data_IF_769453890716
#
_entry.id   IF_769453890716
#
_cell.length_a   1.000
_cell.length_b   1.000
_cell.length_c   1.000
_cell.angle_alpha   90.00
_cell.angle_beta   90.00
_cell.angle_gamma   90.00
#
_symmetry.space_group_name_H-M   'P 1'
#
loop_
_entity.id
_entity.type
_entity.pdbx_description
1 polymer ?
#
# COMPACT_ATOMS: atom_id res chain seq x y z
N UNK A 1 -20.50 -6.16 10.99
CA UNK A 1 -21.35 -7.39 10.80
C UNK A 1 -21.11 -8.28 9.83
N UNK A 2 -19.92 -8.39 8.75
CA UNK A 2 -19.51 -9.27 7.94
C UNK A 2 -18.18 -9.76 8.32
N UNK A 3 -17.54 -9.08 9.51
CA UNK A 3 -15.78 -9.51 9.85
C UNK A 3 -16.42 -11.19 10.51
N UNK A 4 -17.29 -11.01 11.28
CA UNK A 4 -17.82 -11.81 12.65
C UNK A 4 -17.44 -13.46 11.71
N UNK A 5 -18.56 -13.54 10.88
CA UNK A 5 -19.14 -14.62 10.00
C UNK A 5 -18.17 -14.93 9.20
N UNK A 6 -17.04 -14.66 8.60
CA UNK A 6 -16.15 -14.99 8.19
C UNK A 6 -14.84 -15.45 9.17
N UNK A 7 -14.61 -14.90 10.15
CA UNK A 7 -14.20 -15.72 11.32
C UNK A 7 -14.76 -17.45 11.84
N UNK A 8 -15.88 -17.44 12.25
CA UNK A 8 -16.46 -18.58 12.49
C UNK A 8 -16.44 -19.70 11.34
N UNK A 9 -16.36 -19.35 9.95
CA UNK A 9 -16.40 -20.03 8.81
C UNK A 9 -14.66 -20.73 8.94
N UNK A 10 -13.60 -19.78 9.64
CA UNK A 10 -12.43 -20.89 10.04
C UNK A 10 -11.92 -21.57 10.99
N UNK A 11 -12.61 -21.28 12.15
CA UNK A 11 -12.72 -22.14 13.20
C UNK A 11 -13.17 -23.33 13.05
N UNK A 12 -14.12 -23.35 12.20
CA UNK A 12 -14.21 -25.34 12.22
C UNK A 12 -13.57 -25.79 11.16
N UNK A 13 -12.28 -25.52 10.51
CA UNK A 13 -11.06 -26.24 9.92
C UNK A 13 -10.04 -26.32 10.66
N UNK A 14 -9.84 -25.98 11.98
CA UNK A 14 -8.67 -25.95 12.68
C UNK A 14 -7.71 -25.11 12.46
N UNK A 15 -7.97 -24.13 11.72
CA UNK A 15 -6.84 -23.09 11.18
C UNK A 15 -7.07 -21.53 12.25
N UNK A 16 -5.89 -21.32 12.98
CA UNK A 16 -5.97 -20.23 13.48
C UNK A 16 -4.87 -19.11 12.33
N UNK A 17 -5.82 -18.11 12.93
CA UNK A 17 -5.29 -16.82 12.09
C UNK A 17 -4.18 -16.44 13.59
N UNK A 18 -3.08 -16.22 13.36
CA UNK A 18 -1.81 -15.83 13.89
C UNK A 18 -1.76 -14.59 14.29
N UNK A 19 -1.65 -13.60 13.46
CA UNK A 19 -1.74 -12.17 12.46
C UNK A 19 -2.26 -11.90 11.59
N UNK A 20 -3.11 -10.77 11.34
CA UNK A 20 -3.92 -9.92 10.52
C UNK A 20 -3.48 -8.69 9.99
N UNK A 21 -3.41 -8.53 8.81
CA UNK A 21 -3.35 -6.64 8.35
C UNK A 21 -4.42 -6.64 7.44
N UNK A 22 -5.43 -5.60 7.49
CA UNK A 22 -6.37 -5.60 6.55
C UNK A 22 -6.14 -3.98 5.75
N UNK A 23 -5.86 -3.20 5.08
CA UNK A 23 -5.91 -1.81 4.49
C UNK A 23 -7.26 -1.92 4.71
N UNK A 24 -7.29 -0.22 5.62
CA UNK A 24 -8.46 0.06 6.13
C UNK A 24 -9.57 1.03 4.78
N UNK A 25 -8.59 1.47 4.19
CA UNK A 25 -9.24 2.30 2.97
C UNK A 25 -8.03 2.42 1.83
N UNK A 26 -8.13 2.37 0.22
CA UNK A 26 -7.76 2.66 -0.55
C UNK A 26 -7.32 4.40 -0.63
N UNK A 27 -7.30 5.24 0.48
CA UNK A 27 -7.26 6.23 0.31
C UNK A 27 -6.33 6.89 1.50
N UNK A 28 -5.61 6.09 2.15
CA UNK A 28 -5.23 6.28 3.92
C UNK A 28 -3.64 7.03 2.96
N UNK A 29 -2.93 7.59 3.40
CA UNK A 29 -1.42 7.99 3.15
C UNK A 29 -0.68 7.29 3.49
N UNK A 30 0.27 7.05 2.78
CA UNK A 30 0.77 5.87 3.22
C UNK A 30 2.59 6.23 3.65
N UNK A 31 3.42 5.93 4.63
CA UNK A 31 4.76 6.02 4.13
C UNK A 31 6.07 5.99 2.88
N UNK A 32 6.33 6.71 3.21
CA UNK A 32 7.19 6.73 1.45
C UNK A 32 8.42 5.71 1.82
N UNK A 33 8.79 4.75 2.38
CA UNK A 33 10.14 4.11 2.81
C UNK A 33 10.27 3.04 1.77
N UNK A 34 9.28 2.05 1.59
CA UNK A 34 9.14 1.72 0.19
C UNK A 34 9.28 1.79 -0.94
N UNK A 35 8.58 2.84 -1.63
CA UNK A 35 8.96 3.60 -2.53
C UNK A 35 10.27 4.25 -2.19
N UNK A 36 11.26 4.79 -1.67
CA UNK A 36 12.47 4.97 -1.24
C UNK A 36 13.36 3.96 -1.68
N UNK A 37 13.06 2.87 -1.13
CA UNK A 37 13.76 1.55 -1.59
C UNK A 37 13.48 1.37 -3.34
N UNK A 38 12.34 1.18 -3.99
CA UNK A 38 12.37 1.09 -5.43
C UNK A 38 12.99 2.00 -6.13
N UNK A 39 13.23 3.47 -5.57
CA UNK A 39 13.44 4.53 -6.63
C UNK A 39 15.51 4.75 -6.03
N UNK A 40 15.59 4.41 -5.10
CA UNK A 40 17.05 3.90 -5.00
C UNK A 40 17.42 2.76 -5.66
N UNK A 41 16.75 1.76 -6.15
CA UNK A 41 16.89 0.64 -6.80
C UNK A 41 17.37 0.95 -8.10
N UNK A 42 16.09 2.00 -8.99
CA UNK A 42 16.16 2.10 -9.96
C UNK A 42 17.12 3.23 -10.39
N UNK A 43 17.45 4.18 -9.65
CA UNK A 43 18.40 5.18 -10.11
C UNK A 43 19.91 4.12 -9.71
N UNK A 44 20.28 3.46 -9.00
CA UNK A 44 21.19 2.14 -9.49
C UNK A 44 21.06 1.58 -10.80
N UNK A 45 20.03 1.46 -11.68
CA UNK A 45 19.97 0.44 -12.74
C UNK A 45 20.20 1.31 -13.67
N UNK A 46 20.32 2.88 -13.24
CA UNK A 46 20.16 3.96 -14.49
C UNK A 46 19.36 4.67 -15.45
N UNK A 47 17.70 4.27 -14.21
CA UNK A 47 16.77 4.98 -14.22
C UNK A 47 16.55 6.21 -14.00
N UNK A 48 16.31 7.54 -15.12
CA UNK A 48 15.74 8.86 -14.38
C UNK A 48 14.74 8.71 -13.41
N UNK A 49 15.28 9.07 -12.35
CA UNK A 49 14.34 8.61 -11.20
C UNK A 49 12.94 9.90 -11.22
N UNK A 50 13.50 11.19 -11.41
CA UNK A 50 13.15 12.72 -11.64
C UNK A 50 12.39 12.37 -13.08
N UNK A 51 12.51 11.64 -14.04
CA UNK A 51 11.36 11.58 -14.87
C UNK A 51 10.40 10.86 -14.84
N UNK A 52 10.98 9.64 -13.66
CA UNK A 52 9.70 8.56 -13.52
C UNK A 52 8.66 9.46 -12.85
N UNK A 53 9.22 9.98 -11.26
CA UNK A 53 8.17 11.09 -10.68
C UNK A 53 7.28 11.80 -11.24
N UNK A 54 7.91 12.48 -12.44
CA UNK A 54 7.13 13.49 -12.83
C UNK A 54 6.22 12.57 -14.08
N UNK A 55 6.63 11.43 -14.57
CA UNK A 55 6.09 10.90 -15.31
C UNK A 55 4.31 10.02 -14.49
N UNK A 56 4.78 9.95 -13.16
CA UNK A 56 3.76 9.38 -12.11
C UNK A 56 2.98 10.54 -11.72
N UNK A 57 3.00 11.87 -12.13
CA UNK A 57 2.60 12.93 -11.67
C UNK A 57 2.84 13.39 -9.73
N UNK A 58 4.14 13.12 -9.60
CA UNK A 58 4.37 13.01 -8.46
C UNK A 58 5.87 13.97 -8.05
N UNK A 59 5.89 14.89 -9.22
CA UNK A 59 7.07 15.79 -9.11
C UNK A 59 6.74 16.85 -8.39
N UNK A 60 8.14 16.57 -7.18
CA UNK A 60 8.00 17.52 -6.01
C UNK A 60 7.92 16.72 -4.56
N UNK A 61 7.50 15.12 -4.83
CA UNK A 61 7.50 14.36 -3.46
C UNK A 61 9.26 14.46 -2.92
N UNK A 62 9.17 15.18 -2.02
CA UNK A 62 10.72 14.64 -1.39
C UNK A 62 10.83 13.19 -0.36
N UNK A 63 11.72 12.36 -0.91
CA UNK A 63 11.73 11.08 -0.30
C UNK A 63 12.19 11.12 0.54
N UNK A 64 13.14 12.22 0.76
CA UNK A 64 13.84 12.41 2.10
C UNK A 64 13.10 12.54 3.25
N UNK A 65 12.42 13.48 2.65
CA UNK A 65 10.95 13.67 4.38
C UNK A 65 10.83 12.69 5.08
N UNK A 66 11.09 12.07 6.13
CA UNK A 66 10.51 10.97 6.91
C UNK A 66 8.88 11.05 6.86
N UNK A 67 8.18 12.46 6.91
CA UNK A 67 6.98 12.66 7.36
C UNK A 67 6.20 13.01 5.77
N UNK A 68 7.28 12.02 4.77
CA UNK A 68 6.53 12.00 3.11
C UNK A 68 5.76 11.15 3.36
N UNK A 69 4.29 11.61 2.30
CA UNK A 69 3.37 10.75 2.67
C UNK A 69 2.97 10.50 1.25
N UNK A 70 2.68 9.58 0.77
CA UNK A 70 1.72 8.84 -0.62
C UNK A 70 -0.53 8.64 -0.75
N UNK A 71 -0.40 8.22 -1.60
CA UNK A 71 -1.16 7.66 -1.23
C UNK A 71 -1.46 6.22 -2.25
N UNK A 72 -2.12 5.62 -2.28
CA UNK A 72 -2.48 4.35 -2.47
C UNK A 72 -2.62 4.42 -4.05
N UNK A 73 -2.96 5.45 -4.76
CA UNK A 73 -3.39 5.56 -6.19
C UNK A 73 -2.27 6.27 -6.85
N UNK A 74 -1.18 6.78 -6.00
CA UNK A 74 0.35 7.42 -6.19
C UNK A 74 1.07 6.60 -6.32
N UNK A 75 1.59 5.91 -4.99
CA UNK A 75 2.48 4.58 -5.06
C UNK A 75 2.10 3.66 -6.51
N UNK A 76 0.92 3.21 -6.58
CA UNK A 76 0.42 2.14 -8.00
C UNK A 76 0.96 3.02 -9.28
N UNK A 77 0.75 4.49 -9.44
CA UNK A 77 1.10 4.86 -10.64
C UNK A 77 2.51 4.58 -10.88
N UNK A 78 3.29 5.19 -9.69
CA UNK A 78 5.00 5.02 -9.77
C UNK A 78 5.03 3.61 -10.11
N UNK A 79 4.76 2.59 -9.60
CA UNK A 79 5.01 1.00 -9.68
C UNK A 79 4.41 0.53 -10.99
N UNK A 80 3.25 1.08 -11.38
CA UNK A 80 3.23 1.04 -13.05
C UNK A 80 4.01 1.38 -13.98
N UNK A 81 4.96 2.69 -13.91
CA UNK A 81 5.49 3.39 -14.67
C UNK A 81 6.83 2.58 -14.38
N UNK A 82 7.13 2.11 -13.31
CA UNK A 82 8.70 1.71 -13.11
C UNK A 82 8.61 0.24 -13.48
N UNK A 83 7.25 -0.30 -13.25
CA UNK A 83 7.31 -1.83 -14.33
C UNK A 83 7.61 -2.48 -15.75
N UNK A 84 6.71 -0.74 -16.17
CA UNK A 84 6.58 -0.98 -17.46
C UNK A 84 8.43 0.01 -18.24
N UNK A 85 9.18 0.10 -17.46
CA UNK A 85 10.29 0.41 -17.79
C UNK A 85 10.91 -1.16 -17.75
N UNK A 86 10.90 -2.18 -17.09
CA UNK A 86 11.50 -3.51 -17.01
C UNK A 86 10.47 -4.51 -17.13
N UNK A 87 9.34 -4.94 -18.41
CA UNK A 87 8.89 -5.65 -19.07
C UNK A 87 9.81 -6.63 -18.77
N UNK A 88 8.92 -7.79 -18.52
CA UNK A 88 9.21 -9.23 -18.48
C UNK A 88 10.72 -9.72 -17.87
N UNK A 89 10.99 -8.77 -16.42
CA UNK A 89 12.57 -8.91 -16.03
C UNK A 89 12.39 -9.30 -14.48
N UNK A 90 10.92 -9.48 -14.09
CA UNK A 90 10.46 -9.88 -12.55
C UNK A 90 11.58 -9.11 -11.57
N UNK A 91 11.11 -7.42 -12.13
CA UNK A 91 11.40 -6.23 -11.25
C UNK A 91 11.08 -6.77 -9.96
N UNK A 92 9.93 -7.14 -9.19
CA UNK A 92 9.37 -7.56 -8.04
C UNK A 92 9.99 -7.89 -7.10
N UNK A 93 10.31 -9.21 -7.85
CA UNK A 93 11.14 -10.38 -7.50
C UNK A 93 13.11 -9.67 -6.98
N UNK A 94 13.24 -8.71 -8.06
CA UNK A 94 15.06 -8.32 -7.72
C UNK A 94 14.59 -6.70 -6.62
N UNK A 95 13.60 -6.18 -6.18
CA UNK A 95 13.72 -5.34 -5.36
C UNK A 95 13.29 -6.07 -3.91
N UNK A 96 12.26 -6.94 -3.77
CA UNK A 96 12.13 -7.58 -2.48
C UNK A 96 13.50 -8.58 -2.29
N UNK A 97 14.47 -9.02 -3.17
CA UNK A 97 15.59 -9.54 -3.07
C UNK A 97 16.53 -8.15 -2.11
N UNK A 98 16.25 -7.31 -2.40
CA UNK A 98 17.69 -5.87 -1.80
C UNK A 98 16.24 -5.01 -0.87
N UNK A 99 15.35 -5.86 -0.23
CA UNK A 99 14.59 -5.50 1.07
C UNK A 99 15.50 -5.49 2.21
N UNK A 100 15.32 -4.91 3.27
CA UNK A 100 16.36 -5.10 4.12
C UNK A 100 15.45 -4.16 5.68
N UNK A 101 15.83 -4.82 6.57
CA UNK A 101 15.28 -4.03 8.18
C UNK A 101 15.40 -2.41 8.62
N UNK A 102 16.93 -2.35 7.43
CA UNK A 102 17.12 -0.76 7.23
C UNK A 102 15.79 0.24 6.77
N UNK A 103 15.55 -0.45 5.63
CA UNK A 103 13.80 0.21 4.95
C UNK A 103 12.71 -0.03 5.31
N UNK A 104 12.91 -0.30 6.84
CA UNK A 104 11.18 -0.67 7.45
C UNK A 104 11.49 0.66 9.10
N UNK A 105 13.01 1.20 8.60
CA UNK A 105 12.78 2.40 9.53
C UNK A 105 12.38 1.88 11.52
N UNK A 106 12.08 2.71 12.44
CA UNK A 106 11.69 2.22 13.51
C UNK A 106 10.80 0.61 13.64
N UNK A 107 10.30 0.54 12.29
CA UNK A 107 9.71 -1.14 12.38
C UNK A 107 10.85 -2.16 12.42
N UNK A 108 11.08 -1.85 11.35
CA UNK A 108 12.92 -2.68 11.11
C UNK A 108 13.23 -3.08 12.56
N UNK A 109 13.73 -2.00 13.26
CA UNK A 109 14.60 -2.23 14.34
C UNK A 109 13.74 -2.85 15.84
N UNK A 110 12.24 -2.55 15.74
CA UNK A 110 11.23 -3.25 16.75
C UNK A 110 11.29 -5.05 16.15
N UNK A 111 11.24 -5.23 14.76
CA UNK A 111 11.64 -6.76 14.05
C UNK A 111 12.94 -7.40 14.60
N UNK A 112 13.94 -6.39 14.36
CA UNK A 112 14.80 -7.32 14.77
C UNK A 112 15.30 -7.56 16.47
N UNK A 113 14.37 -6.81 17.25
CA UNK A 113 14.55 -7.08 18.79
C UNK A 113 13.60 -7.56 19.45
N UNK A 114 12.71 -8.27 18.36
CA UNK A 114 11.53 -9.10 18.98
C UNK A 114 11.87 -10.41 19.30
N UNK A 115 11.72 -11.40 19.92
CA UNK A 115 12.17 -12.40 20.58
C UNK A 115 12.15 -13.82 20.39
N UNK A 116 11.21 -13.82 18.96
CA UNK A 116 11.15 -14.94 18.34
C UNK A 116 10.59 -14.30 16.94
N UNK A 117 10.89 -15.30 15.93
CA UNK A 117 10.24 -15.00 14.61
C UNK A 117 8.35 -14.42 14.23
N UNK A 118 7.26 -15.24 15.25
CA UNK A 118 6.18 -15.28 16.07
C UNK A 118 5.97 -13.55 16.12
N UNK A 119 6.90 -13.36 17.27
CA UNK A 119 6.28 -11.85 17.60
C UNK A 119 6.90 -10.86 16.75
N UNK A 120 8.23 -10.89 15.93
CA UNK A 120 8.66 -10.22 14.98
C UNK A 120 7.39 -10.13 13.98
N UNK A 121 6.61 -11.25 13.00
CA UNK A 121 5.58 -10.90 12.28
C UNK A 121 4.28 -10.68 12.92
N UNK A 122 3.88 -11.13 13.98
CA UNK A 122 2.71 -10.06 14.90
C UNK A 122 2.89 -8.19 14.92
N UNK A 123 4.14 -7.92 15.22
CA UNK A 123 4.38 -6.58 15.07
C UNK A 123 4.91 -6.18 13.78
N UNK A 124 5.28 -6.96 12.91
CA UNK A 124 5.60 -6.28 11.47
C UNK A 124 3.68 -6.15 11.22
N UNK A 125 3.42 -7.24 10.96
CA UNK A 125 1.37 -6.68 10.84
C UNK A 125 0.73 -5.40 11.40
N UNK A 126 0.84 -5.72 12.90
CA UNK A 126 0.48 -4.73 13.61
C UNK A 126 0.22 -3.35 13.19
N UNK A 127 1.72 -3.05 13.11
CA UNK A 127 2.44 -1.79 12.39
C UNK A 127 2.97 -1.64 10.88
N UNK A 128 2.43 -2.57 9.55
CA UNK A 128 2.75 -2.92 8.63
C UNK A 128 2.15 -1.52 7.95
N UNK A 129 0.83 -0.40 8.35
CA UNK A 129 0.77 0.51 8.06
C UNK A 129 1.62 1.96 8.03
N UNK A 130 2.68 1.55 7.82
CA UNK A 130 4.12 2.34 8.18
C UNK A 130 4.95 2.36 7.15
N UNK A 131 4.66 0.97 6.46
CA UNK A 131 5.18 1.12 5.24
C UNK A 131 4.08 1.35 3.91
N UNK A 132 3.08 0.76 4.14
CA UNK A 132 1.92 1.20 3.38
C UNK A 132 1.77 0.17 2.67
N UNK A 133 1.37 -1.13 2.95
CA UNK A 133 1.22 -2.72 1.72
C UNK A 133 -0.11 -2.10 1.43
N UNK A 134 0.25 -2.59 -0.10
CA UNK A 134 -1.21 -2.57 -0.80
C UNK A 134 -2.11 -3.97 -0.89
N UNK A 135 -1.70 -5.07 -0.03
CA UNK A 135 -2.84 -5.57 0.32
C UNK A 135 -3.09 -6.10 1.53
N UNK A 136 -4.53 -7.18 1.66
CA UNK A 136 -4.69 -7.75 2.96
C UNK A 136 -3.67 -8.88 3.19
N UNK A 137 -3.31 -9.09 4.35
CA UNK A 137 -2.07 -10.38 4.55
C UNK A 137 -2.29 -10.90 5.89
N UNK A 138 -2.24 -12.12 5.99
CA UNK A 138 -2.61 -13.23 6.77
C UNK A 138 -1.56 -14.54 7.15
N UNK A 139 -1.21 -14.22 8.40
CA UNK A 139 -0.46 -15.22 9.26
C UNK A 139 -1.44 -16.41 9.64
N UNK A 140 -1.63 -17.66 8.86
CA UNK A 140 -1.95 -18.86 9.27
C UNK A 140 -1.25 -19.79 9.98
N UNK A 141 -1.96 -20.69 10.71
CA UNK A 141 -1.39 -21.95 11.06
C UNK A 141 -2.29 -22.77 11.74
N UNK A 142 -2.28 -24.09 11.19
CA UNK A 142 -2.49 -25.46 10.97
C UNK A 142 -1.26 -26.33 11.36
N UNK A 143 -1.34 -26.75 12.82
CA UNK A 143 -0.40 -27.77 13.62
C UNK A 143 1.01 -27.69 12.97
N UNK A 144 1.32 -28.17 12.16
CA UNK A 144 2.98 -28.06 11.48
C UNK A 144 3.15 -26.88 10.35
N UNK A 145 1.92 -26.67 10.14
CA UNK A 145 2.41 -25.71 8.92
C UNK A 145 1.79 -24.61 9.03
N UNK A 146 2.31 -23.18 8.30
CA UNK A 146 2.06 -21.99 8.78
C UNK A 146 1.93 -21.45 7.43
N UNK A 147 1.42 -20.52 7.10
CA UNK A 147 0.81 -19.84 5.39
C UNK A 147 0.59 -18.15 5.60
N UNK A 148 1.23 -17.88 4.67
CA UNK A 148 1.60 -16.26 4.74
C UNK A 148 0.25 -15.83 3.66
N UNK A 149 -0.94 -15.80 3.47
CA UNK A 149 -1.82 -15.57 2.42
C UNK A 149 -1.86 -14.08 2.20
N UNK A 150 -2.35 -13.52 1.00
CA UNK A 150 -2.51 -12.25 0.83
C UNK A 150 -3.46 -12.07 -0.16
N UNK A 151 -4.61 -11.04 0.46
CA UNK A 151 -5.40 -10.79 -0.41
C UNK A 151 -5.40 -9.60 -1.63
N UNK A 152 -5.60 -9.36 -2.95
CA UNK A 152 -5.79 -8.26 -3.43
C UNK A 152 -6.83 -7.89 -3.13
N UNK A 153 -6.70 -6.74 -2.36
CA UNK A 153 -8.38 -6.25 -1.63
C UNK A 153 -8.31 -4.96 -2.58
N UNK A 154 -7.34 -4.23 -3.09
CA UNK A 154 -7.43 -2.94 -3.79
C UNK A 154 -7.42 -3.17 -5.43
N UNK A 155 -8.01 -4.32 -5.89
CA UNK A 155 -7.52 -4.91 -6.74
C UNK A 155 -6.46 -4.23 -8.12
N UNK A 156 -5.27 -4.42 -7.83
CA UNK A 156 -4.01 -3.52 -8.38
C UNK A 156 -3.68 -4.43 -9.93
N UNK A 157 -4.83 -4.96 -10.93
CA UNK A 157 -4.96 -5.14 -11.58
C UNK A 157 -3.81 -5.94 -12.34
N UNK A 158 -3.13 -5.39 -13.36
CA UNK A 158 -1.92 -6.27 -14.08
C UNK A 158 -0.63 -5.72 -13.33
N UNK A 159 -0.82 -5.21 -12.50
CA UNK A 159 0.20 -4.76 -11.51
C UNK A 159 0.51 -5.63 -10.36
N UNK A 160 -0.41 -7.37 -10.04
CA UNK A 160 -0.12 -8.28 -9.41
C UNK A 160 0.51 -9.11 -9.31
N UNK A 161 1.21 -9.89 -10.10
CA UNK A 161 1.92 -10.15 -10.44
C UNK A 161 3.55 -9.45 -9.92
N UNK A 162 3.97 -8.41 -10.04
CA UNK A 162 4.73 -7.10 -9.73
C UNK A 162 4.93 -7.32 -7.69
N UNK A 163 3.53 -6.39 -7.47
CA UNK A 163 3.46 -6.35 -6.15
C UNK A 163 3.34 -7.43 -5.02
N UNK A 164 2.99 -9.32 -6.09
CA UNK A 164 3.16 -9.30 -4.89
C UNK A 164 4.47 -9.95 -4.97
N UNK A 165 5.17 -10.30 -5.85
CA UNK A 165 6.85 -11.24 -6.10
C UNK A 165 7.14 -9.98 -5.04
N UNK A 166 7.02 -8.49 -5.06
CA UNK A 166 7.90 -7.76 -4.41
C UNK A 166 7.87 -8.13 -2.50
N UNK A 167 6.73 -8.12 -2.65
CA UNK A 167 6.18 -8.04 -1.13
C UNK A 167 6.56 -9.87 -0.33
N UNK A 168 6.34 -10.50 -0.98
CA UNK A 168 6.74 -11.75 -0.87
C UNK A 168 8.64 -12.48 -1.02
N UNK A 169 9.00 -11.44 -2.07
CA UNK A 169 10.26 -11.75 -1.75
C UNK A 169 11.11 -11.18 -0.82
N UNK A 170 10.62 -9.72 -0.40
CA UNK A 170 10.98 -8.80 0.86
C UNK A 170 10.57 -9.86 2.44
N UNK A 171 9.64 -10.75 2.80
CA UNK A 171 9.63 -11.58 3.54
C UNK A 171 10.71 -12.18 3.48
N UNK A 172 11.03 -13.09 2.26
CA UNK A 172 12.67 -14.11 2.32
C UNK A 172 13.48 -13.19 2.72
N UNK A 173 14.14 -11.86 2.33
CA UNK A 173 15.54 -11.20 2.50
C UNK A 173 14.91 -10.92 4.46
N UNK A 174 13.97 -9.98 4.66
CA UNK A 174 13.90 -9.39 6.11
C UNK A 174 14.13 -11.36 7.39
N UNK A 175 13.30 -12.31 6.99
CA UNK A 175 13.83 -13.61 7.33
C UNK A 175 14.89 -13.70 7.52
N UNK A 176 15.44 -13.69 6.53
CA UNK A 176 17.24 -14.11 6.72
C UNK A 176 17.59 -13.10 7.18
N UNK A 177 17.62 -12.30 7.17
CA UNK A 177 18.67 -10.93 7.86
C UNK A 177 18.17 -10.70 9.35
N UNK A 178 16.79 -11.24 9.89
CA UNK A 178 16.13 -11.78 11.00
C UNK A 178 17.43 -12.48 11.87
N UNK A 179 16.83 -13.57 11.21
CA UNK A 179 17.46 -15.61 11.52
C UNK A 179 18.54 -15.58 11.43
N UNK A 180 19.43 -15.01 10.59
CA UNK A 180 20.92 -15.80 10.12
C UNK A 180 20.69 -16.35 8.84
N UNK A 181 19.46 -17.36 9.06
CA UNK A 181 19.35 -18.63 7.96
C UNK A 181 18.24 -18.33 7.46
N UNK A 182 18.08 -18.82 5.41
CA UNK A 182 17.26 -19.25 4.62
C UNK A 182 15.95 -19.34 5.14
N UNK A 183 14.62 -18.84 4.90
CA UNK A 183 13.35 -19.57 5.42
C UNK A 183 12.83 -20.89 4.12
N UNK A 184 12.80 -21.73 4.74
CA UNK A 184 12.50 -22.65 4.39
C UNK A 184 11.14 -23.32 3.97
N UNK A 185 10.76 -23.03 2.87
CA UNK A 185 9.58 -22.91 2.01
C UNK A 185 9.04 -24.25 1.36
N UNK A 186 7.78 -24.52 1.55
CA UNK A 186 7.27 -25.87 1.47
C UNK A 186 6.44 -25.81 -0.05
N UNK A 187 6.43 -24.58 0.01
CA UNK A 187 5.54 -24.27 -1.36
C UNK A 187 4.47 -22.64 -1.41
N UNK A 188 4.92 -22.31 -2.80
CA UNK A 188 4.36 -21.09 -3.12
C UNK A 188 2.93 -21.17 -4.41
N UNK A 189 1.76 -20.51 -4.03
CA UNK A 189 0.79 -20.54 -4.82
C UNK A 189 0.49 -19.13 -5.53
N UNK A 190 0.29 -19.02 -6.61
CA UNK A 190 0.37 -17.36 -7.04
C UNK A 190 -1.18 -17.63 -7.78
N UNK A 191 -1.73 -16.71 -8.32
CA UNK A 191 -3.07 -16.47 -9.03
C UNK A 191 -3.26 -16.07 -10.67
N UNK A 192 -1.71 -15.85 -10.55
CA UNK A 192 -1.51 -15.14 -11.97
C UNK A 192 -0.95 -16.47 -13.00
N UNK A 193 -0.99 -16.04 -14.11
CA UNK A 193 -0.05 -16.88 -15.05
C UNK A 193 1.15 -17.24 -15.16
N UNK A 194 1.57 -17.77 -15.48
CA UNK A 194 2.87 -18.19 -15.53
C UNK A 194 3.71 -16.83 -15.98
N UNK A 195 4.64 -16.35 -15.73
CA UNK A 195 5.61 -15.32 -16.85
C UNK A 195 6.76 -15.84 -17.46
N UNK A 196 7.42 -15.17 -18.13
CA UNK A 196 8.63 -15.48 -18.79
C UNK A 196 9.56 -15.82 -18.13
N UNK A 197 9.67 -14.94 -16.74
CA UNK A 197 10.69 -15.24 -16.44
C UNK A 197 10.37 -16.05 -14.92
N UNK A 198 9.89 -16.91 -15.26
CA UNK A 198 9.42 -18.01 -14.32
C UNK A 198 10.69 -18.81 -13.42
N UNK A 199 11.74 -18.95 -14.02
CA UNK A 199 13.11 -19.27 -13.23
C UNK A 199 13.39 -18.80 -12.16
N UNK A 200 12.83 -17.42 -12.73
CA UNK A 200 13.54 -16.37 -11.12
C UNK A 200 12.99 -16.90 -9.51
N UNK A 201 12.01 -17.36 -10.43
CA UNK A 201 11.18 -17.50 -8.92
C UNK A 201 11.51 -19.22 -7.90
N UNK A 202 12.14 -19.89 -8.81
CA UNK A 202 13.01 -21.22 -8.36
C UNK A 202 14.04 -20.70 -7.64
N UNK A 203 14.62 -19.65 -8.29
CA UNK A 203 16.23 -19.09 -7.79
C UNK A 203 16.16 -18.40 -6.57
N UNK A 204 14.55 -17.82 -6.55
CA UNK A 204 14.39 -16.77 -5.16
C UNK A 204 13.74 -18.08 -4.04
N UNK A 205 12.53 -18.25 -4.25
CA UNK A 205 12.29 -19.27 -3.38
C UNK A 205 12.52 -20.65 -3.11
N UNK A 206 13.49 -21.17 -3.87
CA UNK A 206 14.05 -22.75 -3.23
C UNK A 206 12.76 -23.64 -3.78
N UNK A 207 11.49 -23.64 -4.19
CA UNK A 207 10.22 -24.08 -3.65
C UNK A 207 9.69 -24.49 -4.74
N UNK A 208 8.34 -25.77 -5.02
CA UNK A 208 8.05 -25.91 -6.24
C UNK A 208 6.85 -24.47 -5.93
N UNK A 209 6.51 -24.00 -6.90
CA UNK A 209 5.94 -22.76 -7.65
C UNK A 209 4.86 -22.94 -8.25
N UNK A 210 3.33 -22.89 -8.03
CA UNK A 210 1.98 -23.14 -8.42
C UNK A 210 1.86 -21.84 -8.77
N UNK A 211 1.32 -21.44 -10.38
CA UNK A 211 0.31 -21.14 -10.86
C UNK A 211 -0.91 -20.96 -11.25
N UNK A 212 -1.69 -19.90 -11.30
CA UNK A 212 -3.07 -20.23 -11.83
C UNK A 212 -4.01 -20.77 -10.27
N UNK A 213 -3.48 -20.07 -9.45
CA UNK A 213 -4.22 -20.55 -8.39
C UNK A 213 -5.14 -19.86 -7.66
N UNK A 214 -6.06 -20.66 -7.03
CA UNK A 214 -7.12 -19.68 -6.21
C UNK A 214 -6.89 -18.24 -5.31
N UNK A 215 -5.64 -18.15 -4.88
CA UNK A 215 -4.93 -17.28 -3.70
C UNK A 215 -3.49 -17.42 -4.09
N UNK A 216 -2.94 -16.01 -3.75
CA UNK A 216 -1.44 -16.24 -3.53
C UNK A 216 -0.92 -16.48 -1.85
N UNK A 217 -0.34 -17.48 -1.72
CA UNK A 217 -0.02 -18.36 -0.54
C UNK A 217 1.86 -18.68 -0.29
N UNK A 218 1.99 -18.47 0.37
CA UNK A 218 3.32 -18.64 0.74
C UNK A 218 3.45 -19.75 1.90
N UNK A 219 4.02 -21.15 1.88
CA UNK A 219 3.62 -21.94 3.00
C UNK A 219 4.89 -22.26 3.38
N UNK A 220 5.08 -22.50 4.56
CA UNK A 220 6.45 -23.04 5.47
C UNK A 220 6.00 -23.90 7.06
N UNK A 221 7.08 -24.26 7.17
CA UNK A 221 6.79 -25.10 8.41
C UNK A 221 6.55 -23.95 9.60
N UNK A 222 5.69 -24.30 10.64
CA UNK A 222 5.32 -23.82 11.76
C UNK A 222 5.89 -23.66 12.84
N UNK A 223 7.00 -24.51 12.66
CA UNK A 223 8.71 -24.64 13.57
C UNK A 223 9.19 -23.23 14.01
N UNK A 224 9.37 -22.94 12.42
CA UNK A 224 10.42 -21.66 12.36
C UNK A 224 9.59 -20.25 13.27
N UNK A 225 8.13 -20.44 13.56
CA UNK A 225 7.76 -19.21 14.47
C UNK A 225 8.24 -19.15 15.54
N UNK A 226 8.62 -20.41 15.93
CA UNK A 226 9.64 -20.52 17.35
C UNK A 226 10.89 -20.16 17.36
N UNK A 227 11.72 -20.18 16.49
CA UNK A 227 12.61 -19.66 16.40
C UNK A 227 13.26 -18.36 17.35
N UNK A 228 14.25 -18.32 17.81
CA UNK A 228 14.41 -17.34 18.34
C UNK A 228 15.61 -16.25 17.60
N UNK A 229 15.25 -15.07 17.90
CA UNK A 229 15.75 -14.10 17.71
C UNK A 229 17.40 -13.72 18.38
N UNK A 230 18.74 -14.10 17.63
CA UNK A 230 19.88 -13.41 18.43
C UNK A 230 19.62 -11.63 18.84
N UNK A 231 19.16 -11.22 18.60
CA UNK A 231 19.09 -9.65 18.68
C UNK A 231 18.34 -9.14 19.77
N UNK A 232 17.53 -10.29 20.01
CA UNK A 232 16.48 -10.20 21.15
C UNK A 232 16.16 -9.05 22.05
N UNK A 233 16.16 -8.16 22.26
CA UNK A 233 15.78 -7.32 23.83
C UNK A 233 14.58 -6.55 24.07
N UNK A 234 13.84 -7.28 25.06
CA UNK A 234 12.68 -6.91 25.68
C UNK A 234 12.28 -5.49 25.86
N UNK A 235 13.60 -4.71 26.23
CA UNK A 235 13.38 -3.35 27.33
C UNK A 235 13.00 -2.26 25.50
N UNK A 236 14.52 -2.79 24.43
CA UNK A 236 14.51 -1.99 23.44
C UNK A 236 12.99 -1.98 22.40
N UNK A 237 12.62 -3.51 22.23
CA UNK A 237 11.39 -3.37 21.48
C UNK A 237 10.59 -2.62 22.20
N UNK A 238 10.21 -2.80 23.39
CA UNK A 238 8.82 -1.63 23.68
C UNK A 238 9.17 -0.59 23.54
N UNK A 239 10.10 0.11 23.25
CA UNK A 239 10.88 1.35 23.21
C UNK A 239 10.53 2.08 21.70
N UNK A 240 10.78 0.83 20.74
CA UNK A 240 10.25 0.96 19.15
C UNK A 240 9.13 0.20 18.99
N UNK A 241 8.38 -0.42 19.73
CA UNK A 241 6.69 -0.47 19.47
C UNK A 241 6.00 0.80 20.02
N UNK A 242 6.42 0.99 20.89
CA UNK A 242 6.20 2.43 21.88
C UNK A 242 5.79 3.95 20.42
N UNK A 243 7.84 4.07 19.48
CA UNK A 243 7.88 4.98 18.89
C UNK A 243 6.79 4.61 17.45
N UNK A 244 6.62 2.92 17.19
CA UNK A 244 5.73 2.85 15.65
C UNK A 244 4.51 3.44 16.17
N UNK A 245 3.79 3.28 17.49
CA UNK A 245 2.70 3.21 17.96
C UNK A 245 2.55 5.12 17.88
N UNK A 246 3.02 5.88 18.35
CA UNK A 246 3.23 7.54 18.32
C UNK A 246 2.99 7.85 16.65
N UNK A 247 3.64 6.98 15.71
CA UNK A 247 3.90 7.16 14.42
C UNK A 247 2.25 7.37 13.72
N UNK A 248 1.73 5.84 14.55
CA UNK A 248 0.48 5.82 13.90
C UNK A 248 -0.17 6.48 14.59
N UNK A 249 -0.58 6.70 16.17
CA UNK A 249 -1.38 7.91 16.44
C UNK A 249 -1.30 9.11 15.79
N UNK A 250 -0.11 9.79 15.58
CA UNK A 250 -0.08 11.02 14.33
C UNK A 250 -0.51 10.72 13.06
N UNK A 251 -0.56 10.03 12.27
CA UNK A 251 -0.93 9.66 11.25
C UNK A 251 -2.02 10.01 11.22
N UNK A 252 -2.77 9.28 12.12
CA UNK A 252 -4.39 9.24 12.48
C UNK A 252 -5.16 10.43 12.91
N UNK A 253 -4.51 11.34 13.57
CA UNK A 253 -4.46 12.47 14.20
C UNK A 253 -4.61 13.75 13.54
N UNK A 254 -3.60 14.06 12.57
CA UNK A 254 -2.70 15.19 11.94
C UNK A 254 -4.24 14.90 10.63
N UNK A 255 -4.68 14.03 10.36
CA UNK A 255 -5.90 13.63 9.00
C UNK A 255 -7.05 13.50 9.55
N UNK A 256 -7.30 13.38 11.02
CA UNK A 256 -8.82 13.21 11.43
C UNK A 256 -9.76 14.04 10.77
N UNK A 257 -9.64 15.18 10.55
CA UNK A 257 -10.74 16.31 10.09
C UNK A 257 -10.65 15.94 8.88
N UNK A 258 -9.55 16.34 7.80
CA UNK A 258 -9.21 15.84 6.67
C UNK A 258 -9.54 15.15 5.75
N UNK A 259 -9.43 13.76 6.40
CA UNK A 259 -10.23 12.54 6.29
C UNK A 259 -11.50 12.01 6.47
N UNK A 260 -12.12 12.74 7.30
CA UNK A 260 -13.42 12.65 7.62
C UNK A 260 -14.47 13.36 6.05
N UNK A 261 -13.55 14.97 6.03
CA UNK A 261 -14.14 15.70 5.02
C UNK A 261 -14.04 14.74 3.34
N UNK A 262 -12.64 14.39 3.51
CA UNK A 262 -12.64 13.37 1.92
C UNK A 262 -13.63 12.53 1.71
N UNK A 263 -13.98 11.46 3.07
CA UNK A 263 -14.88 10.95 3.18
C UNK A 263 -15.83 10.90 2.61
N UNK A 264 -16.70 12.27 3.27
CA UNK A 264 -18.00 12.95 2.74
C UNK A 264 -17.94 13.05 1.33
N UNK A 265 -16.65 13.99 0.92
CA UNK A 265 -16.75 14.07 -0.72
C UNK A 265 -16.58 13.09 -1.34
N UNK A 266 -15.70 11.93 -0.84
CA UNK A 266 -16.26 11.01 -1.82
C UNK A 266 -17.41 10.13 -2.00
N UNK A 267 -18.36 10.28 -0.95
CA UNK A 267 -19.55 9.53 -0.89
C UNK A 267 -20.80 10.83 -1.26
N UNK A 268 -19.97 11.85 -1.49
CA UNK A 268 -21.03 12.96 -2.30
C UNK A 268 -20.61 13.57 -3.37
N UNK A 269 -19.68 13.17 -4.14
CA UNK A 269 -19.00 13.35 -5.22
C UNK A 269 -19.95 13.91 -6.73
N UNK A 270 -20.96 13.66 -6.84
CA UNK A 270 -21.97 14.39 -7.52
C UNK A 270 -22.51 15.78 -6.92
N UNK A 271 -22.40 15.80 -5.62
CA UNK A 271 -23.26 16.81 -4.79
C UNK A 271 -22.70 17.47 -3.46
N UNK A 272 -21.18 17.78 -3.75
CA UNK A 272 -20.06 18.13 -2.60
C UNK A 272 -20.79 19.24 -1.46
N UNK A 273 -20.57 18.87 -0.20
CA UNK A 273 -21.89 19.85 0.39
C UNK A 273 -20.85 21.08 0.71
N UNK A 274 -21.20 22.07 0.98
CA UNK A 274 -20.23 23.81 0.90
C UNK A 274 -19.71 23.26 2.51
N UNK A 275 -18.60 24.77 2.80
CA UNK A 275 -18.43 24.51 3.78
C UNK A 275 -19.08 24.69 4.94
N UNK A 276 -20.23 25.36 4.82
CA UNK A 276 -20.82 26.20 5.43
C UNK A 276 -21.66 24.74 6.05
N UNK A 277 -21.90 24.06 5.20
CA UNK A 277 -22.85 22.53 5.36
C UNK A 277 -22.10 21.84 6.84
N UNK A 278 -20.80 21.41 5.81
CA UNK A 278 -19.66 20.82 6.39
C UNK A 278 -19.49 21.56 7.97
N UNK A 279 -18.93 22.57 8.26
CA UNK A 279 -19.10 23.28 9.30
C UNK A 279 -20.85 22.73 10.69
N UNK A 280 -21.67 22.88 10.00
CA UNK A 280 -22.85 22.77 10.60
C UNK A 280 -22.74 21.21 11.06
N UNK A 281 -22.18 19.90 10.11
CA UNK A 281 -21.96 18.57 10.30
C UNK A 281 -21.07 18.64 11.70
N UNK A 282 -20.11 19.23 11.21
CA UNK A 282 -19.33 19.08 12.19
C UNK A 282 -19.31 19.83 13.90
N UNK A 283 -20.50 20.27 13.80
CA UNK A 283 -20.91 21.30 15.31
C UNK A 283 -19.74 22.70 14.90
N UNK A 284 -18.90 22.79 14.53
CA UNK A 284 -18.69 24.03 14.71
C UNK A 284 -18.65 25.24 13.52
N UNK A 285 -17.84 26.89 13.51
CA UNK A 285 -18.18 27.82 12.54
C UNK A 285 -17.49 27.41 11.49
N UNK A 286 -18.21 27.68 9.59
CA UNK A 286 -17.32 27.80 9.10
C UNK A 286 -16.02 28.21 8.96
N UNK A 287 -15.50 29.44 9.83
CA UNK A 287 -13.99 30.16 10.36
C UNK A 287 -13.55 29.23 11.24
N UNK A 288 -14.19 28.45 12.09
CA UNK A 288 -13.34 27.49 12.64
C UNK A 288 -12.65 26.33 11.78
N UNK A 289 -13.22 25.95 11.25
CA UNK A 289 -13.06 24.76 10.03
C UNK A 289 -12.16 24.89 9.62
N UNK A 290 -12.36 26.41 8.88
CA UNK A 290 -11.00 26.92 7.53
C UNK A 290 -9.88 27.11 8.70
N UNK A 291 -9.77 27.72 9.91
CA UNK A 291 -9.01 27.52 11.00
C UNK A 291 -8.12 26.23 10.57
N UNK A 292 -8.83 25.34 11.14
CA UNK A 292 -8.31 23.94 11.36
C UNK A 292 -7.50 23.34 10.24
N UNK A 293 -8.68 23.02 9.01
CA UNK A 293 -7.44 23.10 7.61
C UNK A 293 -6.67 23.35 7.70
N UNK A 294 -6.34 25.15 8.20
CA UNK A 294 -4.73 25.67 7.58
C UNK A 294 -4.39 25.74 8.46
N UNK A 295 -4.36 24.97 9.98
CA UNK A 295 -3.44 24.64 10.98
C UNK A 295 -3.29 23.33 10.20
N UNK A 296 -3.70 22.43 9.43
CA UNK A 296 -3.41 20.84 8.83
C UNK A 296 -3.28 21.16 8.01
N UNK A 297 -2.19 22.11 7.19
CA UNK A 297 -1.71 21.96 6.49
C UNK A 297 -2.25 22.17 5.04
N UNK A 298 -3.97 22.12 5.30
CA UNK A 298 -5.03 21.78 3.90
C UNK A 298 -5.79 23.06 3.78
N UNK A 299 -6.60 22.74 3.06
CA UNK A 299 -8.04 23.67 2.44
C UNK A 299 -9.04 22.92 2.37
N UNK A 300 -10.45 23.37 2.05
CA UNK A 300 -11.75 23.42 1.67
C UNK A 300 -11.30 22.87 0.20
N UNK A 301 -10.75 23.80 -0.69
CA UNK A 301 -10.72 23.60 -1.76
C UNK A 301 -9.58 22.21 -2.20
N UNK A 302 -8.68 22.72 -1.93
CA UNK A 302 -7.51 21.64 -1.89
C UNK A 302 -7.84 19.98 -1.68
N UNK A 303 -8.45 19.83 -0.42
CA UNK A 303 -9.57 18.44 -0.26
C UNK A 303 -10.19 18.24 -1.30
N UNK A 304 -11.48 19.02 -1.85
CA UNK A 304 -12.12 18.93 -3.08
C UNK A 304 -11.09 18.67 -4.37
N UNK A 305 -10.38 19.19 -4.67
CA UNK A 305 -8.93 18.86 -6.05
C UNK A 305 -8.65 17.82 -5.59
N UNK A 306 -8.31 17.18 -4.42
CA UNK A 306 -7.46 15.99 -4.50
C UNK A 306 -9.03 14.74 -4.14
N UNK A 307 -9.85 14.84 -3.71
CA UNK A 307 -11.14 13.81 -4.15
C UNK A 307 -11.73 13.85 -5.46
N UNK A 308 -11.26 15.07 -6.20
CA UNK A 308 -12.14 14.83 -7.60
C UNK A 308 -10.81 14.11 -8.49
N UNK A 309 -9.34 14.75 -8.46
CA UNK A 309 -8.27 14.29 -9.31
C UNK A 309 -8.69 12.46 -9.07
N UNK A 310 -8.31 11.84 -8.02
CA UNK A 310 -8.25 10.68 -7.59
C UNK A 310 -9.77 9.78 -8.24
N UNK A 311 -10.96 10.11 -7.98
CA UNK A 311 -12.12 9.90 -8.64
C UNK A 311 -12.35 9.98 -10.32
N UNK A 312 -11.38 11.07 -11.11
CA UNK A 312 -11.13 11.57 -12.21
C UNK A 312 -10.46 10.23 -12.92
N UNK A 313 -9.21 10.13 -11.84
CA UNK A 313 -8.18 8.70 -12.26
C UNK A 313 -8.89 7.21 -12.46
N UNK A 314 -9.47 7.26 -11.10
CA UNK A 314 -10.43 5.82 -11.31
C UNK A 314 -11.47 5.69 -12.27
N UNK A 315 -12.19 6.40 -12.72
CA UNK A 315 -13.22 6.32 -13.61
C UNK A 315 -12.90 6.28 -14.69
N UNK A 316 -11.69 7.38 -15.19
CA UNK A 316 -11.34 7.14 -16.95
C UNK A 316 -10.39 5.66 -16.89
N UNK A 317 -9.89 5.09 -15.93
CA UNK A 317 -9.49 3.62 -16.23
C UNK A 317 -9.88 2.57 -16.22
N UNK A 318 -10.93 2.42 -15.02
CA UNK A 318 -11.76 1.58 -14.36
C UNK A 318 -13.38 1.14 -15.21
N UNK A 319 -13.49 2.31 -16.12
CA UNK A 319 -14.58 2.62 -16.84
C UNK A 319 -14.74 3.27 -17.96
N UNK A 320 -15.34 2.48 -19.01
CA UNK A 320 -15.74 2.44 -20.50
C UNK A 320 -16.67 4.00 -20.30
N UNK A 321 -17.14 5.03 -19.25
CA UNK A 321 -17.57 6.05 -19.29
C UNK A 321 -17.17 7.41 -20.51
N UNK A 322 -18.21 8.25 -20.60
CA UNK A 322 -17.33 9.22 -21.63
C UNK A 322 -16.75 10.06 -20.66
N UNK A 323 -15.90 10.91 -20.99
CA UNK A 323 -15.51 12.39 -20.50
C UNK A 323 -16.62 12.87 -19.80
N UNK A 324 -17.58 13.03 -20.59
CA UNK A 324 -18.55 14.28 -20.42
C UNK A 324 -19.28 13.28 -18.97
N UNK A 325 -19.88 12.62 -19.05
CA UNK A 325 -20.68 11.90 -17.68
C UNK A 325 -19.60 11.57 -16.69
N UNK A 326 -18.32 11.41 -17.19
CA UNK A 326 -17.22 11.52 -15.47
C UNK A 326 -17.23 13.17 -15.15
N UNK A 327 -17.63 13.88 -15.96
CA UNK A 327 -17.39 15.56 -15.66
C UNK A 327 -18.76 15.93 -14.74
N UNK A 328 -20.14 15.35 -15.41
CA UNK A 328 -21.38 15.30 -14.44
C UNK A 328 -20.94 14.32 -12.86
N UNK A 329 -20.47 13.49 -12.96
CA UNK A 329 -20.22 12.54 -12.28
C UNK A 329 -19.45 13.08 -11.06
N UNK A 330 -18.62 14.27 -11.01
CA UNK A 330 -17.29 14.61 -10.09
C UNK A 330 -18.14 16.23 -10.10
N UNK A 331 -19.44 16.22 -10.11
CA UNK A 331 -20.36 17.47 -10.09
C UNK A 331 -19.90 19.00 -10.61
N UNK A 332 -19.45 18.59 -11.99
CA UNK A 332 -19.26 20.09 -13.10
C UNK A 332 -20.56 20.04 -13.32
N UNK A 333 -21.27 20.96 -13.81
CA UNK A 333 -22.29 21.31 -14.51
C UNK A 333 -21.47 21.48 -16.06
N UNK A 334 -20.49 21.80 -16.52
CA UNK A 334 -20.27 21.65 -17.70
C UNK A 334 -18.86 21.10 -18.02
N UNK A 335 -18.98 19.98 -19.05
CA UNK A 335 -17.63 19.20 -19.56
C UNK A 335 -16.60 20.15 -19.45
N UNK A 336 -16.80 21.44 -20.17
CA UNK A 336 -15.27 21.84 -20.79
C UNK A 336 -14.85 22.77 -19.20
N UNK A 337 -15.41 22.48 -17.96
CA UNK A 337 -15.20 22.77 -16.76
C UNK A 337 -14.29 21.75 -15.85
N UNK A 338 -14.42 20.29 -16.31
CA UNK A 338 -14.05 19.36 -16.01
C UNK A 338 -12.73 19.25 -17.03
N UNK A 339 -12.39 19.12 -17.87
CA UNK A 339 -11.19 19.18 -18.89
C UNK A 339 -10.43 20.27 -18.05
N UNK A 340 -11.00 21.69 -18.47
CA UNK A 340 -9.93 22.45 -17.87
C UNK A 340 -9.29 21.68 -16.74
N UNK A 341 -10.15 21.70 -15.27
CA UNK A 341 -9.50 21.30 -14.19
C UNK A 341 -8.64 20.14 -14.25
N UNK A 342 -8.89 19.26 -15.15
CA UNK A 342 -8.48 18.35 -15.06
C UNK A 342 -7.27 18.09 -15.26
N UNK A 343 -7.07 19.08 -16.88
CA UNK A 343 -5.31 19.63 -17.64
C UNK A 343 -4.54 20.08 -16.45
N UNK A 344 -5.33 21.00 -15.56
CA UNK A 344 -4.44 22.25 -14.80
C UNK A 344 -3.77 21.20 -13.58
N UNK A 345 -4.56 20.38 -13.33
CA UNK A 345 -4.43 19.54 -12.30
C UNK A 345 -2.96 18.06 -13.02
N UNK A 346 -2.98 17.73 -13.75
CA UNK A 346 -2.01 16.68 -14.31
C UNK A 346 -1.23 16.83 -15.73
N UNK A 347 -1.65 18.52 -16.02
CA UNK A 347 -0.65 18.98 -17.30
C UNK A 347 -1.64 18.10 -18.57
N UNK A 348 -2.06 16.98 -18.49
CA UNK A 348 -2.66 16.28 -19.68
C UNK A 348 -4.05 16.30 -19.22
N UNK A 349 -4.26 16.36 -20.86
CA UNK A 349 -6.09 16.08 -21.01
C UNK A 349 -7.20 14.72 -20.35
N UNK A 350 -8.01 14.53 -20.17
CA UNK A 350 -8.67 13.36 -19.33
C UNK A 350 -8.70 12.43 -20.89
N UNK A 351 -8.67 12.60 -22.12
CA UNK A 351 -8.52 12.01 -23.25
C UNK A 351 -6.69 11.48 -23.64
N UNK A 352 -6.10 12.14 -23.30
CA UNK A 352 -4.53 11.98 -22.98
C UNK A 352 -4.24 11.06 -22.17
N UNK A 353 -4.98 11.58 -21.02
CA UNK A 353 -4.60 10.19 -19.79
C UNK A 353 -5.13 8.89 -20.01
N UNK A 354 -6.38 8.67 -20.44
CA UNK A 354 -6.63 7.46 -20.64
C UNK A 354 -6.23 6.92 -21.74
N UNK A 355 -5.65 7.14 -23.10
CA UNK A 355 -4.70 6.52 -24.06
C UNK A 355 -3.37 6.19 -23.65
N UNK A 356 -2.64 7.35 -22.50
CA UNK A 356 -1.46 6.72 -21.80
C UNK A 356 -1.32 5.85 -21.18
N UNK A 357 -2.31 4.76 -20.87
CA UNK A 357 -2.29 3.45 -20.57
C UNK A 357 -2.96 2.45 -21.02
N UNK A 358 -3.05 2.29 -22.77
CA UNK A 358 -3.02 1.90 -23.57
C UNK A 358 -1.49 1.40 -24.39
#
# INVERSE_FOLDING_TARGET
>A
MISEHKVKAHRERGVDILAEYMPTEHRHQLGTLDVALLLNTLERRGVDVEQLLIGAGLSGLDLRDPNGKLTYADKLSLFSIANQHFPDDGLGLWLGEHASLSHFGVLGYALSTSQDVAEAIKSGFKYLRLNGPIFSVKLLVDSDLAAIQIENTLEVGDLLPFCSEYFLSSIVSLFKELTGEPLSINQLSLPYARPNYAERYQSRFDCPVHFKQSMCELRFDASVLSQPLLTHDATTLKRYLASCQSIVETLDSEHLLTNQIKTIFYQTAASVPSIEQLAYEFGCSSRTLRRDLTTQGSSYQTLLTEVRVELAKELLLGTAMSIDEIGERLGYSDPANFRRAFKSWLNKTPAQFRKGLT
#
